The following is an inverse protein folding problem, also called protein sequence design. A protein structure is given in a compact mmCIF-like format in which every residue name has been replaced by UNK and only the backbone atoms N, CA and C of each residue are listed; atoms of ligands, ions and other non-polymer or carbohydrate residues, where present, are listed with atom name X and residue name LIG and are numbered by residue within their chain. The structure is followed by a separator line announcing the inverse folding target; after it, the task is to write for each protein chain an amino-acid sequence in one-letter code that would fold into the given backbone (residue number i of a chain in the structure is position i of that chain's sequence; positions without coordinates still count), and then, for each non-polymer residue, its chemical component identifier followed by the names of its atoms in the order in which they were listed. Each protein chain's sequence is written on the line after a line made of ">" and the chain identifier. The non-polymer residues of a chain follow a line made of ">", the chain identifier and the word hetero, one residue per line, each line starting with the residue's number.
data_IF_638367221883
#
_entry.id   IF_638367221883
#
_cell.length_a   1.000
_cell.length_b   1.000
_cell.length_c   1.000
_cell.angle_alpha   90.00
_cell.angle_beta   90.00
_cell.angle_gamma   90.00
#
_symmetry.space_group_name_H-M   'P 1'
#
loop_
_entity.id
_entity.type
_entity.pdbx_description
1 polymer ?
#
# COMPACT_ATOMS: atom_id res chain seq x y z
N UNK A 1 -1.04 42.81 9.42
CA UNK A 1 -1.58 41.48 10.18
C UNK A 1 -2.50 40.78 10.10
N UNK A 2 -2.11 39.45 9.19
CA UNK A 2 -3.22 38.70 9.37
C UNK A 2 -2.30 37.02 9.46
N UNK A 3 -2.56 35.87 10.52
CA UNK A 3 -1.92 35.05 10.58
C UNK A 3 -1.91 34.12 9.53
N UNK A 4 -1.02 33.27 9.04
CA UNK A 4 -1.05 32.42 8.22
C UNK A 4 -1.17 31.47 9.16
N UNK A 5 -2.61 30.34 9.07
CA UNK A 5 -2.79 29.04 9.44
C UNK A 5 -1.92 27.96 9.02
N UNK A 6 -1.38 26.87 10.13
CA UNK A 6 -0.05 25.95 9.33
C UNK A 6 -1.13 24.65 9.09
N UNK A 7 -1.29 24.18 8.00
CA UNK A 7 -1.61 22.80 7.81
C UNK A 7 -2.50 22.63 6.47
N UNK A 8 -1.92 23.37 5.41
CA UNK A 8 -2.50 22.58 3.80
C UNK A 8 -1.34 21.60 3.59
N UNK A 9 -1.28 19.75 4.23
CA UNK A 9 -0.91 19.04 3.27
C UNK A 9 -1.48 18.92 1.83
N UNK A 10 -0.85 19.80 0.99
CA UNK A 10 -0.92 19.69 -0.67
C UNK A 10 -0.17 18.60 -1.01
N UNK A 11 -0.78 17.41 -0.62
CA UNK A 11 -0.22 16.31 -1.44
C UNK A 11 0.65 15.84 -2.67
N UNK A 12 1.44 15.62 -2.96
CA UNK A 12 2.44 15.40 -4.33
C UNK A 12 1.39 14.73 -5.19
N UNK A 13 1.37 15.01 -6.38
CA UNK A 13 0.80 14.20 -7.24
C UNK A 13 2.07 13.42 -7.98
N UNK A 14 1.63 11.82 -7.59
CA UNK A 14 2.71 11.61 -8.52
C UNK A 14 2.13 10.47 -10.13
N UNK A 15 3.04 10.62 -10.97
CA UNK A 15 2.75 9.83 -12.18
C UNK A 15 3.70 9.26 -12.17
N UNK A 16 2.77 7.44 -12.32
CA UNK A 16 3.54 6.29 -12.74
C UNK A 16 2.74 5.99 -13.79
N UNK A 17 3.60 4.53 -14.47
CA UNK A 17 3.17 3.90 -15.47
C UNK A 17 2.15 3.18 -14.88
N UNK A 18 0.93 3.02 -15.51
CA UNK A 18 -0.58 2.01 -15.40
C UNK A 18 -0.31 0.73 -16.21
N UNK A 19 -0.18 -0.33 -15.38
CA UNK A 19 0.14 -1.38 -15.99
C UNK A 19 -1.79 -1.77 -15.96
N UNK A 20 -2.83 -1.88 -15.32
CA UNK A 20 -4.15 -1.93 -15.43
C UNK A 20 -4.93 -0.45 -15.07
N UNK A 21 -5.45 -0.46 -16.00
CA UNK A 21 -6.65 0.92 -15.88
C UNK A 21 -7.53 0.76 -14.64
N UNK A 22 -8.29 1.67 -14.02
CA UNK A 22 -8.94 1.89 -12.92
C UNK A 22 -8.49 3.20 -11.97
N UNK A 23 -9.65 3.79 -11.22
CA UNK A 23 -9.80 4.23 -9.87
C UNK A 23 -10.37 4.26 -8.97
N UNK A 24 -9.34 4.07 -7.64
CA UNK A 24 -9.97 4.10 -6.41
C UNK A 24 -9.21 4.51 -5.29
N UNK A 25 -9.68 4.85 -4.05
CA UNK A 25 -9.33 5.53 -2.72
C UNK A 25 -9.29 5.04 -1.65
N UNK A 26 -8.68 5.01 -0.97
CA UNK A 26 -8.95 4.46 -0.08
C UNK A 26 -7.21 4.87 1.24
N UNK A 27 -7.14 4.31 2.67
CA UNK A 27 -5.75 4.67 3.19
C UNK A 27 -5.12 4.41 2.46
N UNK A 28 -3.70 4.37 2.69
CA UNK A 28 -2.14 4.03 2.32
C UNK A 28 -1.71 3.40 2.98
N UNK A 29 -1.50 2.21 2.93
CA UNK A 29 -0.69 0.93 3.25
C UNK A 29 0.54 0.73 2.54
N UNK A 30 1.67 1.51 3.83
CA UNK A 30 2.75 1.42 2.70
C UNK A 30 4.26 0.65 3.26
N UNK A 31 4.68 -0.40 2.68
CA UNK A 31 5.62 -1.23 3.32
C UNK A 31 7.27 -0.85 2.49
N UNK A 32 8.21 -0.56 3.09
CA UNK A 32 9.26 -0.29 2.39
C UNK A 32 10.04 -1.61 2.14
N UNK A 33 9.23 -3.16 2.33
CA UNK A 33 9.93 -4.32 1.72
C UNK A 33 8.87 -4.89 0.80
N UNK A 34 9.63 -5.85 -0.30
CA UNK A 34 8.46 -6.59 -0.80
C UNK A 34 7.55 -7.36 -0.45
N UNK A 35 6.25 -7.50 -1.09
CA UNK A 35 4.95 -8.03 -0.78
C UNK A 35 5.14 -9.62 -1.50
N UNK A 36 5.12 -10.90 -0.35
CA UNK A 36 4.57 -11.43 -1.67
C UNK A 36 2.82 -12.05 -1.47
N UNK A 37 2.14 -11.68 -2.16
CA UNK A 37 0.37 -12.01 -2.42
C UNK A 37 0.39 -13.75 -2.05
N UNK A 38 1.27 -14.45 -2.73
CA UNK A 38 1.27 -16.08 -2.67
C UNK A 38 1.82 -16.77 -1.34
N UNK A 39 0.88 -17.22 -0.36
CA UNK A 39 1.99 -17.48 1.24
C UNK A 39 1.69 -16.43 2.51
N UNK A 40 2.04 -15.02 1.65
CA UNK A 40 2.65 -13.92 2.21
C UNK A 40 0.90 -13.19 2.70
N UNK A 41 0.03 -13.42 2.04
CA UNK A 41 -1.16 -12.77 2.48
C UNK A 41 -2.10 -14.07 2.47
N UNK A 42 -3.19 -13.72 3.65
CA UNK A 42 -4.52 -15.00 3.99
C UNK A 42 -5.28 -14.42 3.02
N UNK A 43 -5.70 -15.06 1.93
CA UNK A 43 -6.48 -14.98 0.70
C UNK A 43 -8.22 -14.67 0.86
N UNK A 44 -8.50 -15.38 2.60
CA UNK A 44 -9.79 -14.79 2.89
C UNK A 44 -10.23 -13.79 3.75
N UNK A 45 -9.13 -13.27 4.58
CA UNK A 45 -9.17 -12.60 5.19
C UNK A 45 -8.02 -11.23 4.60
N UNK A 46 -7.37 -10.98 3.62
CA UNK A 46 -6.67 -10.35 3.24
C UNK A 46 -5.72 -9.53 4.03
N UNK A 47 -5.10 -10.37 5.32
CA UNK A 47 -4.13 -10.28 6.58
C UNK A 47 -2.72 -10.38 5.97
N UNK A 48 -1.92 -9.21 5.96
CA UNK A 48 -0.27 -10.04 6.11
C UNK A 48 0.19 -11.34 6.94
N UNK A 49 0.12 -12.39 6.83
CA UNK A 49 0.69 -13.26 7.53
C UNK A 49 2.32 -13.86 7.71
N UNK A 50 2.98 -12.51 6.44
CA UNK A 50 4.68 -13.39 6.27
C UNK A 50 4.80 -12.64 7.79
N UNK A 51 5.55 -13.26 8.64
CA UNK A 51 6.47 -13.30 9.88
C UNK A 51 7.22 -12.48 9.82
N UNK A 52 7.85 -11.60 10.22
CA UNK A 52 9.15 -10.67 10.51
C UNK A 52 8.73 -9.37 9.23
N UNK A 53 7.52 -9.45 8.60
CA UNK A 53 7.37 -8.59 7.43
C UNK A 53 6.59 -7.12 8.15
N UNK A 54 6.75 -5.79 8.00
CA UNK A 54 6.70 -4.97 8.16
C UNK A 54 4.86 -5.03 8.41
N UNK A 55 4.38 -5.60 7.61
CA UNK A 55 2.87 -5.19 7.80
C UNK A 55 2.42 -6.25 8.24
N UNK A 56 2.93 -7.45 8.95
CA UNK A 56 2.40 -8.81 9.65
C UNK A 56 1.20 -8.35 10.63
N UNK A 57 0.24 -9.14 10.21
CA UNK A 57 -1.35 -8.53 11.00
C UNK A 57 -1.68 -7.64 10.10
N UNK A 58 -1.44 -7.06 9.65
CA UNK A 58 -2.12 -5.94 8.44
C UNK A 58 -3.40 -6.24 7.60
N UNK A 59 -4.09 -5.35 7.32
CA UNK A 59 -4.77 -6.17 6.46
C UNK A 59 -5.21 -5.11 5.25
N UNK A 60 -5.10 -5.49 3.80
CA UNK A 60 -4.80 -5.66 2.99
C UNK A 60 -6.07 -4.88 1.93
N UNK A 61 -7.39 -5.18 2.50
CA UNK A 61 -8.79 -5.05 1.71
C UNK A 61 -8.50 -3.40 2.32
N UNK A 62 -9.51 -3.07 1.17
CA UNK A 62 -9.88 -1.72 1.47
C UNK A 62 -8.97 -0.54 1.58
N UNK A 63 -7.83 -1.06 1.31
CA UNK A 63 -6.91 0.13 1.50
C UNK A 63 -6.25 0.42 0.10
N UNK A 64 -4.91 1.28 0.10
CA UNK A 64 -4.13 1.14 -1.14
C UNK A 64 -3.13 0.91 -0.93
N UNK A 65 -2.48 -0.40 -1.31
CA UNK A 65 -1.22 -0.94 -0.75
C UNK A 65 -0.16 -0.13 -1.79
N UNK A 66 0.91 -0.06 -1.37
CA UNK A 66 2.08 0.68 -1.72
C UNK A 66 3.76 0.28 -1.54
N UNK A 67 4.41 -0.25 -2.16
CA UNK A 67 5.28 -1.62 -2.13
C UNK A 67 6.32 -1.10 -3.53
N UNK A 68 7.82 -1.74 -3.21
CA UNK A 68 8.44 -1.17 -4.02
C UNK A 68 8.73 -2.35 -5.13
N UNK A 69 8.41 -3.80 -5.03
CA UNK A 69 8.63 -4.94 -5.75
C UNK A 69 7.34 -6.44 -5.24
N UNK A 70 7.21 -7.01 -5.80
CA UNK A 70 6.38 -8.21 -5.54
C UNK A 70 7.66 -9.14 -5.37
N UNK A 71 7.27 -10.40 -4.27
CA UNK A 71 8.08 -10.92 -4.07
C UNK A 71 7.37 -12.26 -4.85
N UNK A 72 8.58 -13.42 -5.32
CA UNK A 72 8.58 -14.91 -5.25
C UNK A 72 7.22 -15.39 -6.41
N UNK A 73 7.49 -14.12 -7.33
CA UNK A 73 6.82 -14.56 -8.99
C UNK A 73 7.46 -16.05 -9.75
N UNK A 74 6.26 -16.57 -9.21
CA UNK A 74 6.04 -18.33 -9.76
C UNK A 74 4.67 -18.60 -9.87
N UNK A 75 4.58 -19.31 -11.24
CA UNK A 75 3.14 -19.33 -11.60
C UNK A 75 1.65 -19.96 -10.18
#
# INVERSE_FOLDING_TARGET
>A
MAKRLPGSEEGEVLKGRIIRGGKAKGEALVSPEPIGFLGGVDPETGVVVERGHPLEGQRVSGRVLVFPTGKGSTV
#
